data_IF_047042513157
#
_entry.id   IF_047042513157
#
_cell.length_a   1.000
_cell.length_b   1.000
_cell.length_c   1.000
_cell.angle_alpha   90.00
_cell.angle_beta   90.00
_cell.angle_gamma   90.00
#
_symmetry.space_group_name_H-M   'P 1'
#
loop_
_entity.id
_entity.type
_entity.pdbx_description
1 polymer ?
#
# COMPACT_ATOMS: atom_id res chain seq x y z
N UNK A 1 71.38 -10.71 -35.52
CA UNK A 1 71.59 -10.20 -36.90
C UNK A 1 70.66 -9.37 -37.28
N UNK A 2 71.54 -7.91 -37.55
CA UNK A 2 70.96 -6.77 -38.09
C UNK A 2 69.31 -6.87 -38.30
N UNK A 3 68.70 -6.00 -37.36
CA UNK A 3 67.10 -5.48 -37.65
C UNK A 3 67.32 -4.30 -38.82
N UNK A 4 67.50 -4.70 -40.16
CA UNK A 4 67.22 -3.72 -41.34
C UNK A 4 65.95 -2.41 -41.19
N UNK A 5 66.51 -1.33 -40.54
CA UNK A 5 65.68 -0.42 -40.73
C UNK A 5 65.25 -0.08 -41.74
N UNK A 6 64.26 -0.25 -42.52
CA UNK A 6 63.96 0.27 -43.90
C UNK A 6 63.81 1.87 -44.01
N UNK A 7 64.20 2.68 -44.18
CA UNK A 7 64.36 4.16 -44.36
C UNK A 7 63.44 4.48 -45.37
N UNK A 8 62.17 4.45 -44.75
CA UNK A 8 60.66 5.10 -45.91
C UNK A 8 61.30 6.89 -46.34
N UNK A 9 60.99 6.63 -48.13
CA UNK A 9 61.67 7.62 -48.65
C UNK A 9 60.67 8.69 -48.25
N UNK A 10 60.48 9.80 -48.37
CA UNK A 10 59.55 11.10 -47.75
C UNK A 10 58.43 10.97 -48.80
N UNK A 11 58.42 10.37 -50.19
CA UNK A 11 57.39 10.07 -51.09
C UNK A 11 56.60 8.84 -50.58
N UNK A 12 57.20 7.47 -49.74
CA UNK A 12 56.26 7.12 -49.59
C UNK A 12 55.63 7.43 -47.91
N UNK A 13 56.07 8.01 -47.33
CA UNK A 13 55.46 8.77 -46.10
C UNK A 13 54.02 9.41 -46.50
N UNK A 14 54.18 10.36 -47.85
CA UNK A 14 53.23 10.98 -48.67
C UNK A 14 52.30 9.79 -48.42
N UNK A 15 52.32 8.75 -49.60
CA UNK A 15 51.72 7.58 -50.17
C UNK A 15 50.61 7.22 -48.84
N UNK A 16 51.86 7.16 -47.35
CA UNK A 16 51.24 6.19 -46.51
C UNK A 16 50.00 7.52 -45.82
N UNK A 17 50.72 8.55 -45.62
CA UNK A 17 49.43 9.48 -45.19
C UNK A 17 47.99 9.48 -45.97
N UNK A 18 48.22 9.95 -47.59
CA UNK A 18 47.01 9.79 -48.33
C UNK A 18 46.18 8.37 -48.18
N UNK A 19 46.78 7.17 -47.92
CA UNK A 19 46.14 6.12 -47.61
C UNK A 19 44.96 5.74 -46.64
N UNK A 20 45.91 6.46 -45.63
CA UNK A 20 45.06 6.48 -44.27
C UNK A 20 44.49 7.66 -43.96
N UNK A 21 44.31 8.85 -44.48
CA UNK A 21 43.44 10.12 -44.78
C UNK A 21 42.00 9.90 -45.37
N UNK A 22 42.21 8.84 -46.35
CA UNK A 22 41.50 8.08 -47.58
C UNK A 22 39.92 7.07 -46.75
N UNK A 23 41.27 6.20 -46.19
CA UNK A 23 40.89 5.41 -45.18
C UNK A 23 39.74 5.89 -43.87
N UNK A 24 40.03 6.92 -43.56
CA UNK A 24 39.37 8.01 -42.37
C UNK A 24 38.05 8.26 -43.33
N UNK A 25 38.59 9.15 -44.53
CA UNK A 25 37.78 9.70 -44.98
C UNK A 25 36.10 8.48 -45.01
N UNK A 26 37.06 7.26 -45.92
CA UNK A 26 35.58 6.44 -46.13
C UNK A 26 34.56 5.23 -45.18
N UNK A 27 35.37 5.38 -43.76
CA UNK A 27 34.96 5.17 -42.47
C UNK A 27 33.72 6.12 -42.13
N UNK A 28 34.68 7.88 -42.06
CA UNK A 28 33.56 8.51 -41.63
C UNK A 28 32.49 8.44 -42.78
N UNK A 29 32.56 8.37 -43.57
CA UNK A 29 31.29 8.44 -44.63
C UNK A 29 30.85 6.78 -44.78
N UNK A 30 30.55 5.77 -44.35
CA UNK A 30 30.03 4.15 -44.01
C UNK A 30 29.30 4.53 -42.35
N UNK A 31 29.86 5.32 -41.83
CA UNK A 31 28.97 5.17 -40.37
C UNK A 31 28.32 6.46 -40.11
N UNK A 32 28.44 7.62 -41.02
CA UNK A 32 27.53 8.79 -40.85
C UNK A 32 26.21 8.27 -40.76
N UNK A 33 25.81 7.91 -41.80
CA UNK A 33 24.67 7.12 -42.32
C UNK A 33 23.41 6.47 -41.41
N UNK A 34 24.29 5.35 -41.00
CA UNK A 34 24.11 4.55 -39.96
C UNK A 34 23.59 5.07 -39.08
N UNK A 35 24.56 6.30 -38.05
CA UNK A 35 24.22 7.09 -36.90
C UNK A 35 22.86 7.80 -37.24
N UNK A 36 22.95 8.41 -37.97
CA UNK A 36 21.08 9.01 -38.46
C UNK A 36 20.37 8.64 -38.11
N UNK A 37 20.21 7.74 -38.49
CA UNK A 37 19.11 6.41 -38.71
C UNK A 37 18.37 5.95 -37.39
N UNK A 38 19.24 5.34 -36.63
CA UNK A 38 19.69 4.80 -35.21
C UNK A 38 19.17 5.66 -34.19
N UNK A 39 19.92 6.84 -33.67
CA UNK A 39 19.22 8.11 -33.24
C UNK A 39 17.78 8.51 -32.64
N UNK A 40 16.83 9.01 -34.19
CA UNK A 40 15.88 9.27 -33.96
C UNK A 40 14.70 7.74 -33.64
N UNK A 41 14.98 6.82 -34.09
CA UNK A 41 14.57 5.60 -33.20
C UNK A 41 14.48 5.05 -32.73
N UNK A 42 15.84 5.17 -31.56
CA UNK A 42 15.80 5.42 -30.14
C UNK A 42 15.12 6.03 -29.49
N UNK A 43 15.21 7.58 -29.74
CA UNK A 43 14.61 8.27 -29.25
C UNK A 43 12.89 8.04 -29.46
N UNK A 44 12.32 7.66 -30.57
CA UNK A 44 10.85 7.48 -30.77
C UNK A 44 10.40 6.29 -30.12
N UNK A 45 11.38 5.37 -29.68
CA UNK A 45 11.07 3.86 -29.01
C UNK A 45 10.92 4.57 -27.53
N UNK A 46 11.78 5.01 -27.03
CA UNK A 46 11.75 5.74 -25.16
C UNK A 46 10.53 6.18 -25.69
N UNK A 47 10.18 7.36 -26.08
CA UNK A 47 9.29 7.99 -26.18
C UNK A 47 7.98 7.51 -26.01
N UNK A 48 7.76 6.70 -27.10
CA UNK A 48 6.17 5.72 -26.82
C UNK A 48 6.68 4.75 -25.53
N UNK A 49 7.71 4.16 -25.06
CA UNK A 49 7.97 3.40 -23.50
C UNK A 49 7.06 4.26 -22.64
N UNK A 50 7.95 5.81 -22.82
CA UNK A 50 7.35 6.50 -21.84
C UNK A 50 6.14 7.10 -21.61
N UNK A 51 5.40 7.29 -22.94
CA UNK A 51 3.98 7.51 -23.02
C UNK A 51 3.16 6.06 -22.88
N UNK A 52 3.69 4.79 -22.80
CA UNK A 52 3.08 3.39 -22.14
C UNK A 52 2.97 3.68 -20.76
N UNK A 53 4.19 4.04 -20.15
CA UNK A 53 4.42 4.17 -18.78
C UNK A 53 3.46 5.19 -18.35
N UNK A 54 3.51 6.96 -18.81
CA UNK A 54 2.85 7.52 -18.48
C UNK A 54 1.00 7.11 -18.68
N UNK A 55 0.48 6.26 -19.65
CA UNK A 55 -0.66 5.96 -19.58
C UNK A 55 -1.20 4.66 -18.74
N UNK A 56 -0.21 3.97 -18.31
CA UNK A 56 -0.19 2.93 -17.69
C UNK A 56 -0.45 3.24 -16.16
N UNK A 57 -0.08 4.52 -15.90
CA UNK A 57 -0.37 5.36 -14.36
C UNK A 57 -1.58 6.06 -14.36
N UNK A 58 -2.67 6.14 -15.85
CA UNK A 58 -3.62 6.92 -15.64
C UNK A 58 -5.14 5.82 -16.01
N UNK A 59 -4.72 4.65 -15.93
CA UNK A 59 -5.67 3.40 -16.57
C UNK A 59 -6.39 2.69 -15.22
N UNK A 60 -6.07 2.97 -13.99
CA UNK A 60 -6.24 2.29 -12.80
C UNK A 60 -6.82 3.45 -11.42
N UNK A 61 -7.42 4.62 -12.68
CA UNK A 61 -8.64 4.97 -10.79
C UNK A 61 -9.83 4.37 -11.61
N UNK A 62 -9.96 3.12 -11.28
CA UNK A 62 -11.29 2.31 -11.07
C UNK A 62 -12.01 3.49 -10.32
N UNK A 63 -12.94 4.24 -10.46
CA UNK A 63 -14.33 5.14 -9.95
C UNK A 63 -14.73 3.93 -8.95
N UNK A 64 -13.76 3.22 -7.71
CA UNK A 64 -14.35 2.64 -6.76
C UNK A 64 -15.06 3.50 -6.12
N UNK A 65 -15.89 3.88 -5.75
CA UNK A 65 -16.89 4.63 -4.91
C UNK A 65 -16.54 3.47 -3.67
N UNK A 66 -16.41 4.35 -2.59
CA UNK A 66 -15.93 3.84 -1.31
C UNK A 66 -17.29 3.68 -0.29
N UNK A 67 -17.07 2.34 -0.44
CA UNK A 67 -18.65 1.72 0.45
C UNK A 67 -18.02 1.30 1.86
N UNK A 68 -18.21 1.96 2.53
CA UNK A 68 -18.21 2.36 3.84
C UNK A 68 -19.22 1.67 4.83
N UNK A 69 -18.55 0.44 5.45
CA UNK A 69 -19.51 -0.38 6.21
C UNK A 69 -20.33 0.68 7.55
N UNK A 70 -22.17 0.40 7.86
CA UNK A 70 -22.34 1.40 8.52
C UNK A 70 -22.25 1.02 10.10
N UNK A 71 -22.48 2.16 10.64
CA UNK A 71 -22.19 2.17 12.13
C UNK A 71 -23.39 1.42 12.89
N UNK A 72 -23.62 0.29 12.29
CA UNK A 72 -25.28 0.46 12.85
C UNK A 72 -25.80 0.11 14.72
N UNK A 73 -24.48 0.37 15.35
CA UNK A 73 -24.22 -0.42 17.08
C UNK A 73 -24.23 1.28 17.71
N UNK A 74 -23.79 2.08 16.52
CA UNK A 74 -23.92 3.64 17.41
C UNK A 74 -25.28 4.05 18.07
N UNK A 75 -25.16 5.35 18.99
CA UNK A 75 -26.35 5.19 19.59
C UNK A 75 -26.98 3.72 20.54
N UNK A 76 -26.11 2.63 20.75
CA UNK A 76 -26.70 1.69 21.58
C UNK A 76 -25.98 0.89 22.57
N UNK A 77 -24.74 0.81 21.33
CA UNK A 77 -23.08 0.48 21.83
C UNK A 77 -22.39 1.02 22.60
N UNK A 78 -22.14 2.22 21.47
CA UNK A 78 -21.49 3.62 22.34
C UNK A 78 -22.09 4.52 21.58
N UNK A 79 -22.00 5.77 22.13
CA UNK A 79 -22.31 7.36 21.56
C UNK A 79 -22.21 7.53 20.36
N UNK A 80 -23.90 7.74 19.86
CA UNK A 80 -24.25 7.57 18.08
C UNK A 80 -23.46 8.98 17.96
N UNK A 81 -23.03 10.54 18.59
CA UNK A 81 -23.11 11.64 18.24
C UNK A 81 -21.33 11.16 17.77
N UNK A 82 -20.54 12.04 16.71
CA UNK A 82 -19.15 11.54 16.84
C UNK A 82 -18.47 12.25 18.18
N UNK A 83 -18.76 13.60 18.68
CA UNK A 83 -18.57 14.75 19.70
C UNK A 83 -18.54 13.51 20.76
N UNK A 84 -19.55 13.09 21.05
CA UNK A 84 -19.69 12.30 22.30
C UNK A 84 -18.92 11.17 22.36
N UNK A 85 -18.97 10.46 21.09
CA UNK A 85 -17.81 9.24 20.70
C UNK A 85 -16.78 9.46 21.17
N UNK A 86 -15.71 10.69 20.48
CA UNK A 86 -14.85 11.35 21.00
C UNK A 86 -14.48 11.10 22.53
N UNK A 87 -15.36 12.25 22.99
CA UNK A 87 -14.74 12.46 24.52
C UNK A 87 -14.85 11.36 25.54
N UNK A 88 -15.98 10.20 24.84
CA UNK A 88 -16.18 8.71 25.49
C UNK A 88 -15.12 7.95 25.60
N UNK A 89 -14.35 7.84 24.06
CA UNK A 89 -13.02 7.13 24.02
C UNK A 89 -12.49 7.91 24.70
N UNK A 90 -11.76 9.69 24.54
CA UNK A 90 -10.99 9.90 25.44
C UNK A 90 -10.48 9.35 26.53
N UNK A 91 -11.90 10.10 27.34
CA UNK A 91 -12.12 9.57 29.08
C UNK A 91 -12.32 8.29 29.62
N UNK A 92 -11.74 7.03 28.75
CA UNK A 92 -11.69 5.92 28.78
C UNK A 92 -10.38 5.91 28.58
N UNK A 93 -9.32 6.47 27.27
CA UNK A 93 -7.69 6.16 27.17
C UNK A 93 -7.46 6.99 28.29
N UNK A 94 -7.82 7.97 28.86
CA UNK A 94 -6.87 8.63 29.68
C UNK A 94 -7.19 8.20 31.21
N UNK A 95 -8.08 7.66 31.72
CA UNK A 95 -8.69 6.58 33.28
C UNK A 95 -7.85 5.30 32.78
N UNK A 96 -7.16 4.82 31.59
CA UNK A 96 -6.88 3.51 31.22
C UNK A 96 -5.03 3.55 31.93
N UNK A 97 -4.86 2.50 32.92
CA UNK A 97 -3.64 2.52 32.83
C UNK A 97 -2.71 2.26 32.10
N UNK A 98 -1.04 2.68 32.04
CA UNK A 98 -0.36 2.23 30.99
C UNK A 98 0.40 0.72 31.86
N UNK A 99 1.16 -0.08 30.71
CA UNK A 99 1.93 -0.98 31.01
C UNK A 99 3.30 -0.88 30.23
N UNK A 100 4.30 -1.31 31.26
CA UNK A 100 5.80 -1.52 30.35
C UNK A 100 5.54 -2.66 29.35
N UNK A 101 6.74 -2.25 28.58
CA UNK A 101 7.00 -3.23 27.48
C UNK A 101 6.39 -3.01 26.00
N UNK A 102 7.33 -3.92 25.05
CA UNK A 102 6.53 -3.86 23.85
C UNK A 102 5.36 -4.36 23.50
N UNK A 103 4.04 -3.77 23.44
CA UNK A 103 2.66 -4.65 22.71
C UNK A 103 2.96 -5.48 21.30
N UNK A 104 2.65 -6.75 21.21
CA UNK A 104 2.37 -7.17 19.83
C UNK A 104 1.13 -7.69 19.14
N UNK A 105 0.31 -7.42 20.67
CA UNK A 105 -1.00 -8.45 20.30
C UNK A 105 -1.79 -7.50 21.72
N UNK A 106 -3.05 -7.57 21.16
CA UNK A 106 -4.50 -7.32 22.65
C UNK A 106 -5.31 -7.93 22.67
N UNK A 107 -6.13 -8.20 23.46
CA UNK A 107 -7.47 -9.13 23.38
C UNK A 107 -8.48 -8.36 24.63
N UNK A 108 -9.25 -8.27 23.68
CA UNK A 108 -10.30 -7.11 24.57
C UNK A 108 -11.67 -7.66 24.13
N UNK A 109 -12.72 -7.27 25.56
CA UNK A 109 -14.07 -7.15 25.38
C UNK A 109 -14.45 -6.57 24.06
N UNK A 110 -15.61 -6.91 24.03
CA UNK A 110 -16.59 -6.24 22.62
C UNK A 110 -17.78 -6.41 23.22
N UNK A 111 -18.36 -6.27 24.79
CA UNK A 111 -19.60 -5.66 24.66
C UNK A 111 -20.07 -4.15 24.60
N UNK A 112 -20.85 -3.50 24.78
CA UNK A 112 -21.04 -2.05 24.97
C UNK A 112 -20.37 -1.42 25.95
N UNK A 113 -19.96 0.09 25.36
CA UNK A 113 -18.95 0.68 26.34
C UNK A 113 -19.24 0.78 27.65
N UNK A 114 -20.66 1.16 27.97
CA UNK A 114 -20.32 1.23 29.87
C UNK A 114 -20.29 -0.14 30.32
N UNK A 115 -19.90 -1.40 29.60
CA UNK A 115 -19.47 -2.57 30.52
C UNK A 115 -18.04 -2.79 30.24
N UNK A 116 -17.55 -3.04 28.82
CA UNK A 116 -16.75 -3.05 28.40
C UNK A 116 -15.48 -2.64 27.94
N UNK A 117 -15.83 -0.63 27.91
CA UNK A 117 -14.85 0.16 27.78
C UNK A 117 -13.49 0.31 28.80
N UNK A 118 -14.21 0.27 29.93
CA UNK A 118 -12.80 0.49 30.61
C UNK A 118 -11.86 -0.63 30.72
N UNK A 119 -11.97 -1.74 30.41
CA UNK A 119 -11.05 -3.14 29.93
C UNK A 119 -10.43 -2.53 28.87
N UNK A 120 -10.84 -2.81 27.71
CA UNK A 120 -10.85 -2.50 26.51
C UNK A 120 -9.51 -1.28 25.92
N UNK A 121 -9.53 0.06 27.16
CA UNK A 121 -9.32 0.70 27.40
C UNK A 121 -7.83 0.93 27.66
N UNK A 122 -7.95 -0.30 28.52
CA UNK A 122 -6.27 -0.74 29.24
C UNK A 122 -5.64 -1.22 27.97
N UNK A 123 -6.11 -1.82 26.96
CA UNK A 123 -5.70 -2.48 26.08
C UNK A 123 -5.16 -1.66 24.61
N UNK A 124 -5.86 -0.89 24.24
CA UNK A 124 -5.39 0.21 23.48
C UNK A 124 -4.69 1.38 23.71
N UNK A 125 -4.79 1.49 25.50
CA UNK A 125 -3.72 2.68 25.62
C UNK A 125 -2.02 2.75 25.34
N UNK A 126 -2.29 1.46 25.33
CA UNK A 126 -0.49 0.46 25.15
C UNK A 126 -0.33 0.84 23.35
N UNK A 127 -1.59 0.92 22.28
CA UNK A 127 -1.16 1.38 21.40
C UNK A 127 -0.55 2.47 20.62
N UNK A 128 -1.24 3.41 21.84
CA UNK A 128 -0.87 5.12 21.54
C UNK A 128 0.76 5.10 21.23
N UNK A 129 1.75 4.23 21.63
CA UNK A 129 3.60 4.20 21.44
C UNK A 129 3.53 4.01 20.04
N UNK A 130 2.68 3.26 19.34
CA UNK A 130 2.57 2.29 18.40
C UNK A 130 2.55 3.17 16.91
N UNK A 131 1.69 4.65 17.31
CA UNK A 131 1.40 4.99 16.19
C UNK A 131 2.08 5.20 14.93
N UNK A 132 3.66 5.64 14.62
CA UNK A 132 4.39 5.63 14.23
C UNK A 132 4.96 4.70 13.27
N UNK A 133 5.18 3.04 14.11
CA UNK A 133 5.10 2.37 13.50
C UNK A 133 4.78 0.77 13.36
N UNK A 134 3.51 1.09 13.50
CA UNK A 134 2.19 -0.33 13.12
C UNK A 134 1.59 0.70 11.66
N UNK A 135 1.61 -0.19 10.73
CA UNK A 135 1.00 0.21 10.06
C UNK A 135 -0.20 -0.19 8.97
N UNK A 136 -0.54 -1.54 10.11
CA UNK A 136 -1.62 -2.87 9.58
C UNK A 136 -1.97 -3.29 11.02
N UNK A 137 -2.95 -3.63 11.02
CA UNK A 137 -3.71 -4.17 12.34
C UNK A 137 -4.63 -5.19 11.69
N UNK A 138 -4.47 -6.63 12.11
CA UNK A 138 -5.52 -7.86 12.05
C UNK A 138 -6.23 -7.99 13.48
N UNK A 139 -6.98 -7.51 12.56
CA UNK A 139 -8.58 -8.08 13.97
C UNK A 139 -8.92 -9.04 13.42
N UNK A 140 -9.06 -10.05 14.81
CA UNK A 140 -9.72 -10.84 14.70
C UNK A 140 -11.15 -11.27 15.92
N UNK A 141 -12.09 -11.47 15.61
CA UNK A 141 -13.62 -11.21 16.22
C UNK A 141 -14.31 -12.89 16.12
N UNK A 142 -15.05 -12.69 17.39
CA UNK A 142 -16.31 -13.71 17.06
C UNK A 142 -17.29 -13.88 16.18
N UNK A 143 -17.71 -14.30 15.56
CA UNK A 143 -19.03 -14.41 14.64
C UNK A 143 -20.23 -14.93 15.46
N UNK A 144 -21.04 -14.05 15.97
CA UNK A 144 -22.15 -14.54 17.03
C UNK A 144 -23.38 -14.99 16.34
N UNK A 145 -23.67 -15.20 14.82
CA UNK A 145 -24.46 -16.51 14.38
C UNK A 145 -23.98 -17.97 14.11
N UNK A 146 -24.63 -18.86 13.92
CA UNK A 146 -24.26 -20.10 13.77
C UNK A 146 -23.46 -19.97 12.52
N UNK A 147 -22.19 -20.52 12.28
CA UNK A 147 -20.89 -20.34 11.67
C UNK A 147 -20.08 -21.51 11.68
N UNK A 148 -19.19 -22.55 10.70
CA UNK A 148 -18.35 -22.71 11.54
C UNK A 148 -17.01 -22.45 10.64
N UNK A 149 -17.48 -21.14 9.20
CA UNK A 149 -16.76 -20.78 8.72
C UNK A 149 -15.88 -19.89 9.42
N UNK A 150 -14.52 -19.78 8.79
CA UNK A 150 -13.99 -18.48 8.91
C UNK A 150 -14.26 -17.28 7.67
N UNK A 151 -14.32 -16.16 8.47
CA UNK A 151 -14.78 -15.20 7.37
C UNK A 151 -14.24 -13.79 7.42
N UNK A 152 -14.40 -13.06 6.28
CA UNK A 152 -13.73 -12.13 6.18
C UNK A 152 -15.22 -10.86 5.27
N UNK A 153 -14.78 -10.04 5.83
CA UNK A 153 -16.48 -8.83 5.71
C UNK A 153 -16.19 -8.88 3.68
N UNK A 154 -17.43 -8.00 3.75
CA UNK A 154 -17.63 -7.71 2.19
C UNK A 154 -17.03 -7.47 1.59
N UNK A 155 -16.75 -7.96 0.12
CA UNK A 155 -15.93 -7.47 -1.20
C UNK A 155 -16.33 -5.88 -1.21
N UNK A 156 -17.33 -5.56 -1.08
CA UNK A 156 -17.79 -4.35 -1.45
C UNK A 156 -17.23 -3.60 -0.17
N UNK A 157 -17.04 -3.94 1.43
CA UNK A 157 -16.53 -2.26 2.21
C UNK A 157 -15.53 -2.40 2.06
N UNK A 158 -15.13 -1.08 1.48
CA UNK A 158 -13.81 -0.27 1.37
C UNK A 158 -12.71 -0.16 2.93
N UNK A 159 -13.84 -0.04 3.70
CA UNK A 159 -13.39 0.67 5.19
C UNK A 159 -14.66 0.45 6.22
N UNK A 160 -14.44 0.55 7.54
CA UNK A 160 -14.93 0.23 8.86
C UNK A 160 -15.32 1.45 9.27
N UNK A 161 -16.56 1.79 9.07
CA UNK A 161 -17.20 2.91 9.84
C UNK A 161 -17.62 3.41 11.28
N UNK A 162 -17.27 4.51 11.39
CA UNK A 162 -17.49 5.09 12.85
C UNK A 162 -18.36 6.18 12.99
N UNK A 163 -19.35 6.78 14.32
CA UNK A 163 -18.91 8.35 14.13
C UNK A 163 -18.18 9.68 14.00
N UNK A 164 -16.63 8.97 14.25
CA UNK A 164 -16.10 8.99 14.39
C UNK A 164 -14.59 9.47 13.53
N UNK A 165 -15.33 8.48 12.35
CA UNK A 165 -14.54 8.16 10.93
C UNK A 165 -14.47 6.79 10.85
N UNK A 166 -13.65 6.08 9.54
CA UNK A 166 -13.73 5.40 9.16
C UNK A 166 -12.57 4.64 9.25
N UNK A 167 -12.16 3.58 9.63
CA UNK A 167 -10.92 2.98 9.51
C UNK A 167 -10.78 1.84 7.73
N UNK A 168 -9.81 2.38 7.19
CA UNK A 168 -9.41 1.42 5.77
C UNK A 168 -9.47 -0.12 5.55
N UNK A 169 -9.79 -0.62 5.20
CA UNK A 169 -9.62 -2.15 4.98
C UNK A 169 -8.37 -2.34 4.26
N UNK A 170 -7.22 -3.41 4.43
CA UNK A 170 -6.68 -3.78 3.63
C UNK A 170 -6.67 -5.34 2.29
N UNK A 171 -6.92 -4.63 1.38
CA UNK A 171 -8.02 -5.19 0.10
C UNK A 171 -6.92 -6.43 -0.09
N UNK A 172 -5.78 -5.63 -0.61
CA UNK A 172 -5.02 -6.60 -0.76
C UNK A 172 -4.74 -7.69 0.24
N UNK A 173 -4.05 -7.90 1.31
CA UNK A 173 -4.00 -8.98 2.74
C UNK A 173 -5.26 -9.79 2.51
N UNK A 174 -6.86 -8.94 2.44
CA UNK A 174 -8.09 -9.73 2.27
C UNK A 174 -8.49 -10.63 1.10
N UNK A 175 -7.80 -10.03 0.09
CA UNK A 175 -7.48 -11.01 -1.03
C UNK A 175 -6.77 -12.11 -1.10
N UNK A 176 -5.55 -11.77 -0.41
CA UNK A 176 -4.46 -12.90 -0.57
C UNK A 176 -5.41 -14.12 0.64
N UNK A 177 -5.72 -13.16 1.96
CA UNK A 177 -6.57 -14.17 2.52
C UNK A 177 -8.15 -15.30 1.99
N UNK A 178 -8.81 -14.68 1.13
CA UNK A 178 -9.37 -15.29 0.28
C UNK A 178 -8.65 -16.18 -0.87
N UNK A 179 -7.77 -16.12 -1.17
CA UNK A 179 -7.22 -16.98 -1.96
C UNK A 179 -6.63 -18.31 -1.51
N UNK A 180 -6.50 -18.31 -0.63
CA UNK A 180 -6.38 -19.66 0.54
C UNK A 180 -6.86 -20.79 0.03
N UNK A 181 -8.09 -20.16 -0.24
CA UNK A 181 -9.35 -21.29 0.31
C UNK A 181 -10.17 -21.63 1.35
N UNK A 182 -9.19 -20.74 2.62
CA UNK A 182 -9.70 -21.00 3.92
C UNK A 182 -10.76 -20.37 4.84
N UNK A 183 -11.27 -19.46 3.57
CA UNK A 183 -12.26 -18.19 4.54
C UNK A 183 -13.26 -18.20 3.05
N UNK A 184 -14.47 -17.79 3.99
CA UNK A 184 -15.44 -17.43 3.23
C UNK A 184 -15.97 -15.76 3.55
N UNK A 185 -16.40 -15.11 2.43
CA UNK A 185 -17.10 -14.06 2.94
C UNK A 185 -18.47 -13.37 3.49
N UNK A 186 -18.65 -13.13 4.89
CA UNK A 186 -19.90 -12.66 5.63
C UNK A 186 -20.75 -11.86 4.58
N UNK A 187 -22.02 -12.47 4.86
CA UNK A 187 -23.28 -12.16 4.04
C UNK A 187 -23.30 -10.60 4.38
N UNK A 188 -23.15 -9.21 3.78
CA UNK A 188 -23.26 -7.83 4.30
C UNK A 188 -24.05 -7.73 5.26
N UNK A 189 -25.30 -8.48 4.92
CA UNK A 189 -26.68 -8.00 5.84
C UNK A 189 -26.23 -8.39 7.42
N UNK A 190 -25.43 -9.66 7.04
CA UNK A 190 -25.39 -10.29 8.98
C UNK A 190 -24.13 -9.79 9.18
N UNK A 191 -22.99 -9.33 8.75
CA UNK A 191 -21.78 -8.39 8.96
C UNK A 191 -22.20 -6.84 9.26
N UNK A 192 -22.60 -6.20 9.02
CA UNK A 192 -23.63 -4.71 9.97
C UNK A 192 -23.89 -4.74 10.90
N UNK A 193 -24.87 -6.06 11.41
CA UNK A 193 -24.98 -6.38 12.34
C UNK A 193 -24.42 -6.94 13.07
N UNK A 194 -23.19 -7.09 12.96
CA UNK A 194 -21.83 -8.46 14.14
C UNK A 194 -21.52 -7.10 14.57
N UNK A 195 -21.31 -7.48 16.14
CA UNK A 195 -20.91 -6.06 16.49
C UNK A 195 -19.44 -6.33 17.32
N UNK A 196 -18.78 -7.55 17.21
CA UNK A 196 -17.58 -7.89 17.84
C UNK A 196 -16.72 -6.98 17.69
N UNK A 197 -16.53 -6.85 16.22
CA UNK A 197 -15.40 -5.68 15.27
C UNK A 197 -15.77 -4.68 15.68
N UNK A 198 -17.53 -4.33 15.28
CA UNK A 198 -17.96 -2.92 15.06
C UNK A 198 -17.74 -1.87 16.71
N UNK A 199 -17.57 -2.72 17.48
CA UNK A 199 -17.11 -1.68 19.08
C UNK A 199 -15.38 -1.17 19.38
N UNK A 200 -14.89 -1.97 18.31
CA UNK A 200 -13.35 -1.44 18.32
C UNK A 200 -12.82 -0.91 17.30
N UNK A 201 -14.01 -0.36 16.13
CA UNK A 201 -13.81 0.30 15.59
C UNK A 201 -13.37 2.16 16.10
N UNK A 202 -13.84 2.49 17.09
CA UNK A 202 -13.56 3.85 18.00
C UNK A 202 -12.09 4.07 18.13
N UNK A 203 -11.92 2.71 19.12
CA UNK A 203 -10.89 2.95 19.80
C UNK A 203 -9.71 2.95 18.52
N UNK A 204 -9.71 1.88 17.71
CA UNK A 204 -8.74 2.16 16.58
C UNK A 204 -8.39 3.39 15.92
N UNK A 205 -9.39 3.89 15.41
CA UNK A 205 -9.69 5.02 14.80
C UNK A 205 -8.74 5.96 16.33
N UNK A 206 -8.95 6.16 16.83
CA UNK A 206 -8.90 6.65 18.06
C UNK A 206 -7.33 7.04 18.39
N UNK A 207 -6.54 5.58 18.83
CA UNK A 207 -5.21 5.06 19.06
C UNK A 207 -4.82 5.06 17.56
N UNK A 208 -4.69 5.22 16.67
CA UNK A 208 -3.60 4.81 15.22
C UNK A 208 -4.59 5.55 14.61
N UNK A 209 -4.26 7.09 14.44
CA UNK A 209 -5.02 8.05 13.55
C UNK A 209 -4.00 7.55 12.08
N UNK A 210 -4.17 8.48 10.84
CA UNK A 210 -3.59 8.03 9.43
C UNK A 210 -2.58 8.91 9.41
#
# INVERSE_FOLDING_TARGET
MICSQRRWSRQQLQQLQQQQQQQQQQQQQYYRPQLMLLLPSLLLQLVLLLLLLLCSRGALAADTTEVIRPSVHAGSWYPGSGAELRAAVDALLDGASTVEGTVKTIIVPHAAFQYSGPTAAVAYKQMLSLQRTVKRVVLLATWHTDSAALLLPPEEFSAFGSPIGSVPLDREALSALFSTGLYDTAPAEQEIHEHSIAVQVPFLKRVLPE
#
